data_IF_871486677110
#
_entry.id   IF_871486677110
#
_cell.length_a   1.000
_cell.length_b   1.000
_cell.length_c   1.000
_cell.angle_alpha   90.00
_cell.angle_beta   90.00
_cell.angle_gamma   90.00
#
_symmetry.space_group_name_H-M   'P 1'
#
loop_
_entity.id
_entity.type
_entity.pdbx_description
1 polymer ?
#
# COMPACT_ATOMS: atom_id res chain seq x y z
N UNK A 1 -30.54 3.28 -23.48
CA UNK A 1 -29.58 2.14 -23.34
C UNK A 1 -28.14 2.49 -23.26
N UNK A 2 -27.21 2.31 -22.38
CA UNK A 2 -27.12 1.21 -21.78
C UNK A 2 -26.55 0.90 -20.31
N UNK A 3 -26.98 0.33 -19.32
CA UNK A 3 -27.17 0.28 -18.19
C UNK A 3 -25.96 -0.39 -18.18
N UNK A 4 -24.17 0.37 -17.51
CA UNK A 4 -22.74 -0.34 -17.49
C UNK A 4 -23.10 -1.38 -16.11
N UNK A 5 -23.56 -2.68 -16.06
CA UNK A 5 -23.59 -3.73 -14.93
C UNK A 5 -21.82 -3.75 -15.06
N UNK A 6 -20.99 -2.90 -14.58
CA UNK A 6 -19.77 -3.16 -14.41
C UNK A 6 -19.62 -4.50 -12.89
N UNK A 7 -19.46 -5.43 -13.14
CA UNK A 7 -19.42 -6.70 -12.63
C UNK A 7 -18.05 -6.41 -11.58
N UNK A 8 -18.40 -5.62 -10.54
CA UNK A 8 -17.71 -6.35 -9.86
C UNK A 8 -17.64 -7.44 -8.62
N UNK A 9 -17.18 -8.12 -9.08
CA UNK A 9 -16.76 -9.62 -9.11
C UNK A 9 -16.46 -9.20 -7.38
N UNK A 10 -17.28 -9.33 -6.27
CA UNK A 10 -17.20 -9.59 -4.87
C UNK A 10 -16.57 -11.29 -4.80
N UNK A 11 -15.65 -11.48 -4.27
CA UNK A 11 -14.52 -12.60 -4.06
C UNK A 11 -15.78 -13.42 -2.82
N UNK A 12 -15.77 -14.67 -2.88
CA UNK A 12 -16.68 -15.10 -2.16
C UNK A 12 -15.78 -15.57 -0.87
N UNK A 13 -16.65 -15.08 0.07
CA UNK A 13 -16.26 -15.59 1.88
C UNK A 13 -16.61 -14.32 2.91
N UNK A 14 -17.75 -14.95 3.41
CA UNK A 14 -18.42 -14.72 5.18
C UNK A 14 -18.10 -13.26 5.75
N UNK A 15 -18.89 -12.32 5.14
CA UNK A 15 -18.64 -11.11 6.32
C UNK A 15 -19.25 -11.60 7.82
N UNK A 16 -18.32 -11.10 8.67
CA UNK A 16 -18.82 -10.77 9.92
C UNK A 16 -18.08 -9.25 10.21
N UNK A 17 -19.14 -8.78 10.34
CA UNK A 17 -19.09 -6.98 10.52
C UNK A 17 -18.48 -6.62 11.60
N UNK A 18 -17.73 -5.39 11.96
CA UNK A 18 -17.72 -4.87 12.81
C UNK A 18 -18.13 -4.35 13.67
N UNK A 19 -18.72 -4.87 14.94
CA UNK A 19 -19.85 -4.34 15.91
C UNK A 19 -19.50 -2.71 16.40
N UNK A 20 -19.52 -1.73 16.32
CA UNK A 20 -19.41 -0.43 16.94
C UNK A 20 -18.99 -0.28 18.03
N UNK A 21 -17.89 -0.14 19.25
CA UNK A 21 -17.32 0.04 20.71
C UNK A 21 -17.43 1.71 20.97
N UNK A 22 -18.95 2.45 20.70
CA UNK A 22 -18.71 3.66 21.38
C UNK A 22 -18.12 3.63 22.64
N UNK A 23 -17.28 4.31 22.82
CA UNK A 23 -16.87 5.00 23.97
C UNK A 23 -16.29 4.40 25.42
N UNK A 24 -14.85 3.66 25.17
CA UNK A 24 -14.10 3.64 27.12
C UNK A 24 -13.06 4.66 26.53
N UNK A 25 -12.66 4.85 27.28
CA UNK A 25 -11.81 6.18 27.98
C UNK A 25 -10.21 5.30 28.06
N UNK A 26 -9.14 6.29 28.00
CA UNK A 26 -7.85 5.66 28.05
C UNK A 26 -7.69 4.88 29.02
N UNK A 27 -8.23 4.22 30.04
CA UNK A 27 -8.08 3.59 31.32
C UNK A 27 -8.32 2.37 31.29
N UNK A 28 -8.81 1.28 30.17
CA UNK A 28 -8.53 -0.29 30.31
C UNK A 28 -7.63 -0.65 29.19
N UNK A 29 -6.48 -0.89 30.12
CA UNK A 29 -5.58 -2.05 29.72
C UNK A 29 -6.43 -2.99 29.52
N UNK A 30 -6.98 -3.61 28.18
CA UNK A 30 -7.54 -5.18 28.49
C UNK A 30 -6.84 -6.32 28.72
N UNK A 31 -6.48 -6.68 29.45
CA UNK A 31 -5.39 -7.91 30.13
C UNK A 31 -6.10 -8.96 28.82
N UNK A 32 -4.99 -9.10 28.11
CA UNK A 32 -5.04 -10.63 27.37
C UNK A 32 -5.13 -11.75 27.97
N UNK A 33 -6.61 -12.43 28.07
CA UNK A 33 -6.41 -14.24 28.38
C UNK A 33 -5.14 -14.75 28.03
N UNK A 34 -4.61 -15.82 29.54
CA UNK A 34 -3.76 -16.46 29.26
C UNK A 34 -3.97 -17.48 27.77
N UNK A 35 -5.41 -17.97 27.88
CA UNK A 35 -6.02 -18.53 26.44
C UNK A 35 -5.55 -17.83 25.27
N UNK A 36 -5.69 -16.42 25.14
CA UNK A 36 -5.54 -16.18 23.98
C UNK A 36 -4.37 -15.93 23.78
N UNK A 37 -3.33 -15.10 24.32
CA UNK A 37 -1.67 -15.78 24.57
C UNK A 37 -1.66 -16.81 24.02
N UNK A 38 -1.66 -18.20 24.19
CA UNK A 38 -1.43 -19.60 24.18
C UNK A 38 -1.99 -19.84 23.01
N UNK A 39 -3.34 -19.20 22.28
CA UNK A 39 -3.35 -19.64 21.15
C UNK A 39 -2.95 -18.60 19.96
N UNK A 40 -2.51 -17.84 20.14
CA UNK A 40 -1.39 -16.72 19.26
C UNK A 40 -0.27 -17.19 19.51
N UNK A 41 0.24 -17.74 20.49
CA UNK A 41 1.84 -18.79 19.98
C UNK A 41 2.32 -19.48 19.54
N UNK A 42 0.57 -20.59 19.19
CA UNK A 42 0.41 -21.76 18.79
C UNK A 42 -0.31 -21.58 17.07
N UNK A 43 -0.83 -20.35 17.13
CA UNK A 43 -1.51 -19.82 15.47
C UNK A 43 -0.26 -18.83 14.53
N UNK A 44 1.38 -18.52 15.75
CA UNK A 44 1.62 -17.61 15.17
C UNK A 44 1.04 -16.33 14.70
N UNK A 45 1.89 -15.28 14.52
CA UNK A 45 1.03 -14.19 13.84
C UNK A 45 0.05 -14.34 12.69
N UNK A 46 -0.82 -13.69 12.18
CA UNK A 46 -1.43 -13.75 10.93
C UNK A 46 -0.43 -12.96 10.22
N UNK A 47 0.15 -13.85 9.03
CA UNK A 47 0.95 -13.69 7.53
C UNK A 47 -0.03 -13.12 6.65
N UNK A 48 0.86 -12.17 5.92
CA UNK A 48 0.33 -11.64 4.98
C UNK A 48 -0.09 -12.78 3.50
N UNK A 49 -1.10 -12.71 2.93
CA UNK A 49 -2.25 -11.26 2.63
C UNK A 49 -3.13 -11.34 3.66
N UNK A 50 -3.03 -10.38 4.14
CA UNK A 50 -4.23 -9.55 5.12
C UNK A 50 -5.57 -9.60 4.06
N UNK A 51 -7.05 -9.31 5.13
CA UNK A 51 -8.24 -9.77 4.32
C UNK A 51 -8.93 -8.22 4.28
N UNK A 52 -7.84 -7.27 5.17
CA UNK A 52 -8.68 -5.74 4.99
C UNK A 52 -7.37 -4.55 4.91
N UNK A 53 -6.46 -4.57 3.94
CA UNK A 53 -5.61 -4.08 4.27
C UNK A 53 -5.31 -2.62 2.91
N UNK A 54 -7.03 -2.72 2.44
CA UNK A 54 -7.52 -1.26 1.45
C UNK A 54 -7.39 -0.78 2.58
N UNK A 55 -7.14 0.71 1.99
CA UNK A 55 -6.95 1.86 3.14
C UNK A 55 -8.06 2.70 3.77
N UNK A 56 -8.89 2.21 3.07
CA UNK A 56 -10.35 3.02 2.78
C UNK A 56 -11.19 1.95 3.71
N UNK A 57 -11.09 0.51 3.86
CA UNK A 57 -12.09 -0.57 4.14
C UNK A 57 -13.36 -1.03 3.16
N UNK A 58 -12.82 -0.56 2.51
CA UNK A 58 -13.60 -1.17 0.88
C UNK A 58 -12.75 -2.29 0.09
N UNK A 59 -13.55 -3.42 0.48
CA UNK A 59 -12.50 -4.64 -0.18
C UNK A 59 -12.87 -5.05 -1.78
N UNK A 60 -12.78 -3.91 -2.32
CA UNK A 60 -12.65 -3.80 -3.77
C UNK A 60 -11.06 -3.44 -4.61
N UNK A 61 -10.84 -4.18 -5.51
CA UNK A 61 -9.57 -4.04 -5.99
C UNK A 61 -9.09 -2.91 -7.13
N UNK A 62 -9.16 -1.78 -6.39
CA UNK A 62 -9.11 -0.14 -6.61
C UNK A 62 -7.72 0.47 -6.28
N UNK A 63 -6.98 0.90 -7.09
CA UNK A 63 -5.91 1.24 -6.45
C UNK A 63 -5.79 3.00 -7.24
N UNK A 64 -5.43 4.44 -7.03
CA UNK A 64 -5.29 5.73 -6.79
C UNK A 64 -3.91 6.50 -6.65
N UNK A 65 -3.33 6.93 -8.23
CA UNK A 65 -2.09 6.81 -7.70
C UNK A 65 -1.57 8.39 -8.24
N UNK A 66 -1.49 9.55 -7.54
CA UNK A 66 -1.14 10.80 -8.45
C UNK A 66 0.73 10.89 -7.75
N UNK A 67 1.21 11.77 -8.58
CA UNK A 67 2.26 12.78 -8.05
C UNK A 67 2.69 13.92 -9.06
N UNK A 68 1.95 14.93 -8.30
CA UNK A 68 1.92 16.23 -8.68
C UNK A 68 3.13 17.13 -8.48
N UNK A 69 3.91 17.72 -9.37
CA UNK A 69 5.05 18.16 -9.58
C UNK A 69 5.58 19.34 -8.30
N UNK A 70 4.40 20.01 -7.56
CA UNK A 70 4.34 20.31 -5.83
C UNK A 70 4.78 18.88 -5.20
N UNK A 71 4.85 18.23 -4.93
CA UNK A 71 5.31 16.88 -4.25
C UNK A 71 6.03 16.83 -4.19
N UNK A 72 7.04 16.62 -6.11
CA UNK A 72 7.91 16.16 -6.12
C UNK A 72 9.00 17.31 -6.49
N UNK A 73 8.77 18.35 -6.23
CA UNK A 73 9.37 19.62 -5.59
C UNK A 73 10.10 19.58 -4.00
N UNK A 74 9.44 18.77 -3.13
CA UNK A 74 9.65 18.64 -1.86
C UNK A 74 10.81 17.50 -1.85
N UNK A 75 11.30 17.08 -2.63
CA UNK A 75 12.62 15.66 -2.37
C UNK A 75 13.94 17.14 -2.98
N UNK A 76 14.99 16.61 -3.16
CA UNK A 76 16.47 17.25 -2.92
C UNK A 76 16.46 16.54 -4.51
N UNK A 77 17.28 17.62 -5.07
CA UNK A 77 17.42 17.31 -6.72
C UNK A 77 18.12 16.23 -7.01
N UNK A 78 19.13 16.17 -6.17
CA UNK A 78 19.92 14.70 -6.57
C UNK A 78 19.03 13.70 -6.07
N UNK A 79 18.07 13.16 -5.08
CA UNK A 79 16.99 12.57 -4.80
C UNK A 79 16.14 12.00 -6.15
N UNK A 80 15.68 13.42 -6.40
CA UNK A 80 15.34 13.05 -7.83
C UNK A 80 15.20 12.39 -8.73
N UNK A 81 16.47 12.71 -9.09
CA UNK A 81 17.46 12.26 -10.15
C UNK A 81 17.51 10.72 -9.95
N UNK A 82 18.78 10.57 -9.06
CA UNK A 82 18.49 9.50 -8.60
C UNK A 82 17.82 8.41 -8.76
N UNK A 83 16.40 8.91 -8.31
CA UNK A 83 15.18 7.93 -8.53
C UNK A 83 14.17 7.82 -9.54
N UNK A 84 14.49 9.11 -10.56
CA UNK A 84 13.24 9.32 -11.34
C UNK A 84 12.19 9.46 -10.56
N UNK A 85 12.40 10.62 -9.66
CA UNK A 85 10.89 11.07 -9.12
C UNK A 85 10.17 12.41 -10.21
N UNK A 86 9.85 11.84 -11.12
CA UNK A 86 8.88 12.56 -12.06
C UNK A 86 7.31 12.80 -11.65
N UNK A 87 6.95 13.74 -12.01
CA UNK A 87 5.31 14.42 -11.89
C UNK A 87 4.79 13.24 -12.72
N UNK A 88 3.42 12.27 -12.65
CA UNK A 88 2.62 11.77 -13.08
C UNK A 88 0.87 12.19 -12.80
N UNK A 89 0.27 12.48 -13.52
CA UNK A 89 -1.50 13.33 -13.59
C UNK A 89 -1.89 11.75 -12.56
N UNK A 90 -3.30 12.13 -12.13
CA UNK A 90 -4.23 11.20 -11.24
C UNK A 90 -4.21 9.66 -12.36
N UNK A 91 -3.88 8.50 -11.90
CA UNK A 91 -4.07 7.22 -12.66
C UNK A 91 -5.38 6.77 -11.57
N UNK A 92 -6.40 6.22 -11.87
CA UNK A 92 -7.46 5.31 -11.68
C UNK A 92 -7.37 4.23 -11.86
N UNK A 93 -6.97 3.04 -11.41
CA UNK A 93 -7.06 1.64 -12.18
C UNK A 93 -7.79 0.57 -10.81
N UNK A 94 -8.80 -0.06 -11.74
CA UNK A 94 -9.87 -1.26 -11.58
C UNK A 94 -9.16 -2.53 -12.15
N UNK A 95 -9.57 -3.56 -10.80
CA UNK A 95 -8.75 -4.52 -11.25
C UNK A 95 -7.25 -4.77 -12.00
N UNK A 96 -6.51 -3.87 -10.92
CA UNK A 96 -5.07 -4.14 -11.72
C UNK A 96 -4.59 -5.51 -12.04
N UNK A 97 -3.94 -5.68 -13.47
CA UNK A 97 -2.91 -6.39 -13.35
C UNK A 97 -1.26 -6.13 -13.19
N UNK A 98 0.01 -6.21 -12.81
CA UNK A 98 0.86 -5.69 -12.89
C UNK A 98 1.81 -6.93 -13.71
N UNK A 99 3.04 -6.33 -14.28
CA UNK A 99 3.81 -6.77 -14.98
C UNK A 99 4.87 -6.18 -14.94
N UNK A 100 6.12 -6.83 -14.39
CA UNK A 100 7.36 -6.12 -14.08
C UNK A 100 8.04 -6.05 -15.61
N UNK A 101 8.79 -5.37 -16.37
CA UNK A 101 9.51 -4.83 -17.18
C UNK A 101 10.69 -4.73 -17.13
N UNK A 102 11.22 -3.98 -16.04
CA UNK A 102 12.85 -4.07 -15.58
C UNK A 102 12.94 -4.77 -14.24
N UNK A 103 13.18 -5.69 -14.10
CA UNK A 103 13.61 -6.93 -12.69
C UNK A 103 14.84 -6.58 -11.84
N UNK A 104 15.68 -5.61 -12.27
CA UNK A 104 16.35 -4.48 -11.53
C UNK A 104 15.61 -4.36 -9.92
N UNK A 105 16.06 -4.49 -8.97
CA UNK A 105 16.10 -3.57 -7.70
C UNK A 105 16.44 -2.44 -7.23
N UNK A 106 15.91 -1.43 -6.92
CA UNK A 106 16.11 -0.34 -6.37
C UNK A 106 16.01 0.00 -5.17
N UNK A 107 16.13 -0.12 -3.69
CA UNK A 107 16.13 0.05 -2.40
C UNK A 107 15.84 1.65 -2.53
N UNK A 108 14.74 1.95 -1.86
CA UNK A 108 14.71 3.26 -0.90
C UNK A 108 13.83 3.38 -0.01
N UNK A 109 13.75 4.62 0.93
CA UNK A 109 12.68 4.66 1.78
C UNK A 109 11.43 4.66 1.53
N UNK A 110 10.21 3.72 2.40
CA UNK A 110 9.00 3.80 2.09
C UNK A 110 8.09 3.82 3.18
N UNK A 111 6.95 4.71 3.11
CA UNK A 111 5.98 5.05 4.15
C UNK A 111 4.62 4.93 3.42
N UNK A 112 3.59 4.30 4.63
CA UNK A 112 2.52 3.84 4.40
C UNK A 112 1.32 4.67 5.03
N UNK A 113 0.38 4.79 4.79
CA UNK A 113 -0.78 6.35 5.26
C UNK A 113 -1.83 4.98 6.40
N UNK A 114 -1.41 3.90 5.85
CA UNK A 114 -2.07 2.77 7.38
C UNK A 114 -0.96 2.50 8.06
N UNK A 115 0.58 3.04 8.22
CA UNK A 115 1.02 2.30 9.00
C UNK A 115 1.99 4.37 9.61
N UNK A 116 1.19 5.11 10.35
CA UNK A 116 1.88 6.14 9.80
C UNK A 116 3.09 6.46 10.78
N UNK A 117 3.82 7.77 10.66
CA UNK A 117 5.07 7.83 11.70
C UNK A 117 6.50 6.84 11.75
N UNK A 118 5.93 5.65 10.45
CA UNK A 118 7.21 5.19 10.03
C UNK A 118 7.46 5.01 8.94
N UNK A 119 8.94 4.77 8.88
CA UNK A 119 9.48 4.54 6.97
C UNK A 119 10.58 3.43 7.52
N UNK A 120 11.14 2.55 6.47
CA UNK A 120 12.01 1.31 6.02
C UNK A 120 11.87 1.55 4.47
N UNK A 121 13.56 1.13 4.56
CA UNK A 121 14.08 0.75 2.81
C UNK A 121 13.11 -0.33 2.30
N UNK A 122 12.73 -0.06 1.42
CA UNK A 122 12.02 -1.67 0.58
C UNK A 122 12.53 -1.56 -0.66
N UNK A 123 13.42 -2.62 -1.49
CA UNK A 123 13.51 -3.07 -2.57
C UNK A 123 12.46 -2.66 -3.67
N UNK A 124 12.43 -2.29 -4.62
CA UNK A 124 11.23 -2.39 -5.73
C UNK A 124 11.78 -2.63 -7.32
N UNK A 125 11.20 -3.00 -7.83
CA UNK A 125 11.64 -3.45 -9.38
C UNK A 125 11.65 -2.06 -9.97
N UNK A 126 12.54 -1.82 -10.93
CA UNK A 126 12.84 -0.22 -11.69
C UNK A 126 11.84 0.26 -12.74
N UNK A 127 11.13 -0.99 -13.32
CA UNK A 127 10.05 -0.46 -14.26
C UNK A 127 8.97 -1.81 -14.28
N UNK A 128 7.57 -1.42 -14.44
CA UNK A 128 6.46 -1.97 -14.20
C UNK A 128 5.52 -1.81 -15.64
N UNK A 129 4.44 -2.58 -15.57
CA UNK A 129 3.75 -2.25 -16.67
C UNK A 129 2.36 -2.66 -16.13
N UNK A 130 1.35 -1.60 -15.71
CA UNK A 130 -0.08 -1.68 -14.74
C UNK A 130 -0.90 -1.98 -15.77
N UNK A 131 -1.76 -2.93 -16.11
CA UNK A 131 -3.09 -2.53 -17.09
C UNK A 131 -4.36 -2.97 -16.22
N UNK A 132 -5.58 -2.67 -16.61
CA UNK A 132 -6.68 -2.50 -15.90
C UNK A 132 -8.02 -1.71 -16.98
N UNK A 133 -8.80 -1.41 -16.10
CA UNK A 133 -9.72 -0.31 -16.89
C UNK A 133 -9.78 0.81 -15.55
N UNK A 134 -10.32 2.20 -15.98
CA UNK A 134 -10.35 3.42 -15.37
C UNK A 134 -12.24 3.18 -15.03
N UNK A 135 -12.63 4.43 -13.83
CA UNK A 135 -13.96 4.20 -13.22
C UNK A 135 -15.25 4.22 -14.65
N UNK A 136 -15.04 4.31 -15.47
CA UNK A 136 -15.87 4.19 -16.57
C UNK A 136 -15.92 3.04 -17.30
N UNK A 137 -14.46 2.02 -17.23
CA UNK A 137 -14.57 1.17 -18.04
C UNK A 137 -13.56 0.76 -18.91
N UNK A 138 -13.26 2.03 -19.12
CA UNK A 138 -12.24 2.08 -20.56
C UNK A 138 -10.70 1.27 -20.38
N UNK A 139 -10.37 0.65 -20.99
CA UNK A 139 -8.88 -0.02 -21.00
C UNK A 139 -7.77 1.15 -20.75
N UNK A 140 -7.31 0.75 -19.16
CA UNK A 140 -5.74 1.65 -19.13
C UNK A 140 -5.02 1.01 -19.28
N UNK A 141 -3.72 1.38 -19.53
CA UNK A 141 -2.37 1.24 -19.70
C UNK A 141 -1.18 2.21 -19.10
N UNK A 142 -0.47 1.60 -18.06
CA UNK A 142 0.77 2.06 -17.74
C UNK A 142 1.85 1.13 -17.62
N UNK A 143 3.23 2.12 -18.22
CA UNK A 143 4.09 1.85 -18.10
C UNK A 143 4.75 2.95 -17.01
N UNK A 144 5.43 2.39 -16.16
CA UNK A 144 5.85 3.28 -14.87
C UNK A 144 7.34 2.81 -15.05
N UNK A 145 8.25 3.90 -14.57
CA UNK A 145 9.36 3.86 -14.18
C UNK A 145 9.90 4.24 -12.86
N UNK A 146 11.28 4.21 -11.70
CA UNK A 146 11.91 4.52 -11.07
C UNK A 146 10.98 4.91 -10.28
N UNK A 147 10.43 6.05 -9.42
CA UNK A 147 9.63 6.27 -8.17
C UNK A 147 7.74 6.01 -8.97
N UNK A 148 7.42 6.34 -10.01
CA UNK A 148 6.15 5.65 -10.40
C UNK A 148 6.27 4.38 -10.23
N UNK A 149 7.13 3.41 -10.68
CA UNK A 149 7.26 1.94 -10.80
C UNK A 149 6.73 1.66 -9.12
N UNK A 150 7.59 2.57 -8.16
CA UNK A 150 7.73 2.18 -6.72
C UNK A 150 6.25 2.26 -6.39
N UNK A 151 5.97 3.56 -6.89
CA UNK A 151 4.16 3.53 -6.39
C UNK A 151 3.45 2.58 -6.32
N UNK A 152 3.36 2.27 -7.91
CA UNK A 152 2.44 1.05 -8.31
C UNK A 152 2.75 -0.52 -7.79
N UNK A 153 3.68 -0.69 -7.80
CA UNK A 153 3.81 -1.53 -6.69
C UNK A 153 3.22 -1.94 -5.41
N UNK A 154 4.05 -1.00 -4.37
CA UNK A 154 3.01 -0.47 -3.14
C UNK A 154 1.41 -0.22 -3.35
N UNK A 155 1.27 0.34 -3.99
CA UNK A 155 -0.53 -0.05 -4.25
C UNK A 155 -0.88 -0.84 -4.70
N UNK A 156 -0.37 -2.16 -5.47
CA UNK A 156 -0.57 -2.81 -5.80
C UNK A 156 -0.51 -4.19 -4.89
N UNK A 157 0.60 -4.04 -3.76
CA UNK A 157 0.58 -4.74 -2.47
C UNK A 157 -0.41 -4.71 -2.15
N UNK A 158 -1.78 -3.85 -1.74
CA UNK A 158 -2.33 -3.27 -0.61
C UNK A 158 -3.81 -4.05 -1.51
N UNK A 159 -3.81 -4.16 -2.39
CA UNK A 159 -4.61 -5.13 -3.11
C UNK A 159 -4.55 -6.48 -3.22
N UNK A 160 -3.62 -7.45 -2.35
CA UNK A 160 -2.92 -8.22 -2.56
C UNK A 160 -2.99 -8.71 -1.55
N UNK A 161 -2.99 -7.76 -0.35
CA UNK A 161 -3.12 -7.85 1.55
C UNK A 161 -1.89 -7.74 1.83
N UNK A 162 -0.89 -7.35 1.27
CA UNK A 162 0.84 -6.99 1.51
C UNK A 162 1.18 -5.65 1.67
N UNK A 163 1.93 -5.49 3.08
CA UNK A 163 2.29 -3.74 3.39
C UNK A 163 3.54 -3.96 3.32
N UNK A 164 4.41 -2.45 2.86
CA UNK A 164 5.65 -2.44 3.30
C UNK A 164 6.20 -2.76 4.04
N UNK A 165 6.08 -3.72 4.96
CA UNK A 165 6.78 -3.97 6.30
C UNK A 165 7.14 -5.08 6.33
N UNK A 166 5.91 -5.71 5.16
CA UNK A 166 6.52 -7.55 4.97
C UNK A 166 7.65 -7.53 4.44
N UNK A 167 7.89 -6.16 3.52
CA UNK A 167 8.93 -6.04 2.70
C UNK A 167 10.36 -5.46 2.87
N UNK A 168 10.27 -4.79 3.64
CA UNK A 168 11.70 -3.86 3.75
C UNK A 168 12.67 -4.43 4.65
N UNK A 169 13.95 -4.22 4.60
CA UNK A 169 14.81 -4.19 5.15
C UNK A 169 14.12 -4.09 6.79
N UNK A 170 14.63 -4.98 7.72
CA UNK A 170 13.73 -4.56 9.05
C UNK A 170 14.72 -3.75 10.12
N UNK A 171 16.10 -3.42 9.32
CA UNK A 171 17.37 -3.17 10.51
C UNK A 171 17.08 -1.28 10.00
N UNK A 172 16.30 -1.31 9.24
CA UNK A 172 15.68 0.30 8.38
C UNK A 172 14.54 0.85 9.10
N UNK A 173 13.49 0.27 9.67
CA UNK A 173 12.08 -0.06 10.31
C UNK A 173 12.99 1.42 11.27
N UNK A 174 12.26 2.83 10.88
CA UNK A 174 12.82 4.21 11.99
C UNK A 174 11.61 4.72 12.09
N UNK A 175 11.19 5.35 13.24
CA UNK A 175 9.83 5.93 13.48
C UNK A 175 11.11 7.80 12.55
N UNK A 176 10.00 8.20 11.73
CA UNK A 176 10.19 9.26 11.13
C UNK A 176 10.26 10.66 11.60
N UNK A 177 10.09 10.67 12.98
CA UNK A 177 10.30 11.67 13.79
C UNK A 177 11.84 11.93 14.67
N UNK A 178 12.35 10.95 14.14
CA UNK A 178 13.68 10.66 14.77
C UNK A 178 14.91 11.02 14.26
N UNK A 179 14.42 11.36 12.82
CA UNK A 179 15.38 11.76 11.85
C UNK A 179 15.48 13.73 12.22
N UNK A 180 14.30 14.04 12.87
CA UNK A 180 14.22 15.67 12.91
C UNK A 180 15.17 15.80 14.88
N UNK A 181 15.40 15.13 15.11
CA UNK A 181 15.98 15.03 16.34
C UNK A 181 17.82 15.13 16.40
N UNK A 182 18.47 14.60 15.14
CA UNK A 182 19.57 14.24 14.83
C UNK A 182 20.12 15.05 13.86
N UNK A 183 19.48 16.56 13.48
CA UNK A 183 19.93 17.85 13.15
C UNK A 183 19.93 18.61 13.84
#
# INVERSE_FOLDING_TARGET
MAALRCRLLRAPGHSRGCGSAAGQGWAAVRERSYWQALRRRLRGPPEPPYSAPCQLGVPLRVFAAALPPERCRQYPAELRRAHRIEPFPLRVLVNPELRVLDARTVTAPEGCTSIRGFSACVPRHWAVHVSGVDENGEPVSWEATGWAARIAQHEMDHLDGVLFIDRMDSRTFANTAWSQLLD
#
